data_IF_282947609467
#
_entry.id   IF_282947609467
#
_cell.length_a   1.000
_cell.length_b   1.000
_cell.length_c   1.000
_cell.angle_alpha   90.00
_cell.angle_beta   90.00
_cell.angle_gamma   90.00
#
_symmetry.space_group_name_H-M   'P 1'
#
loop_
_entity.id
_entity.type
_entity.pdbx_description
1 polymer ?
#
# COMPACT_ATOMS: atom_id res chain seq x y z
N UNK A 1 -11.80 9.91 7.26
CA UNK A 1 -11.79 9.85 5.98
C UNK A 1 -11.50 8.09 5.62
N UNK A 2 -12.36 7.36 4.71
CA UNK A 2 -11.85 6.11 4.57
C UNK A 2 -10.17 6.11 4.24
N UNK A 3 -9.54 4.83 4.76
CA UNK A 3 -8.24 4.83 4.44
C UNK A 3 -8.53 3.80 3.16
N UNK A 4 -7.34 4.87 1.99
CA UNK A 4 -6.91 4.10 0.86
C UNK A 4 -6.89 3.10 0.45
N UNK A 5 -6.39 2.03 1.94
CA UNK A 5 -5.83 0.51 1.47
C UNK A 5 -6.30 -0.58 2.44
N UNK A 6 -6.79 -1.59 2.23
CA UNK A 6 -7.25 -2.26 3.04
C UNK A 6 -6.70 -3.63 2.87
N UNK A 7 -6.07 -4.75 3.70
CA UNK A 7 -5.58 -5.74 3.36
C UNK A 7 -6.84 -6.82 3.84
N UNK A 8 -6.86 -7.88 2.98
CA UNK A 8 -7.89 -9.18 4.09
C UNK A 8 -6.56 -10.37 3.78
N UNK A 9 -7.34 -11.88 3.53
CA UNK A 9 -6.97 -13.15 3.38
C UNK A 9 -6.99 -13.33 1.97
N UNK A 10 -7.76 -12.55 1.31
CA UNK A 10 -7.75 -13.04 -0.25
C UNK A 10 -6.82 -12.36 -1.28
N UNK A 11 -6.16 -10.93 -0.72
CA UNK A 11 -5.41 -9.81 -1.26
C UNK A 11 -5.38 -8.80 -0.50
N UNK A 12 -5.13 -7.25 -1.22
CA UNK A 12 -4.59 -5.93 -0.86
C UNK A 12 -6.20 -5.12 -1.88
N UNK A 13 -6.86 -4.25 -1.05
CA UNK A 13 -7.64 -3.14 -2.05
C UNK A 13 -7.32 -2.03 -2.09
N UNK A 14 -6.77 -1.24 -3.10
CA UNK A 14 -6.26 -0.40 -3.07
C UNK A 14 -8.25 0.83 -3.40
N UNK A 15 -8.15 1.99 -2.76
CA UNK A 15 -9.14 3.06 -3.00
C UNK A 15 -8.51 3.93 -3.88
N UNK A 16 -8.87 4.22 -5.23
CA UNK A 16 -8.70 5.21 -5.92
C UNK A 16 -10.11 6.25 -6.19
N UNK A 17 -9.75 7.73 -7.01
CA UNK A 17 -10.77 8.55 -7.30
C UNK A 17 -11.42 7.99 -8.33
N UNK A 18 -11.00 7.15 -8.94
CA UNK A 18 -12.12 5.56 -10.59
C UNK A 18 -12.27 4.82 -9.73
N UNK A 19 -12.24 4.45 -8.68
CA UNK A 19 -13.10 3.13 -7.71
C UNK A 19 -11.66 2.36 -7.14
N UNK A 20 -12.47 1.54 -6.46
CA UNK A 20 -11.18 0.26 -5.62
C UNK A 20 -10.87 -0.91 -6.62
N UNK A 21 -9.35 -0.95 -6.93
CA UNK A 21 -9.04 -1.97 -7.63
C UNK A 21 -8.39 -3.29 -6.15
N UNK A 22 -9.09 -4.31 -6.40
CA UNK A 22 -8.31 -5.69 -5.78
C UNK A 22 -7.08 -6.32 -6.39
N UNK A 23 -6.02 -6.34 -5.73
CA UNK A 23 -4.99 -7.13 -6.29
C UNK A 23 -4.81 -8.31 -5.12
N UNK A 24 -5.08 -9.41 -5.45
CA UNK A 24 -4.50 -10.93 -4.84
C UNK A 24 -3.34 -10.93 -4.39
N UNK A 25 -2.84 -11.63 -3.52
CA UNK A 25 -1.75 -11.60 -3.08
C UNK A 25 -0.37 -12.63 -4.08
N UNK A 26 -1.22 -12.93 -4.98
CA UNK A 26 0.19 -14.23 -5.75
C UNK A 26 0.46 -12.48 -6.96
N UNK A 27 -0.31 -12.19 -6.65
CA UNK A 27 0.36 -10.51 -7.62
C UNK A 27 1.24 -9.29 -6.97
N UNK A 28 0.66 -9.19 -5.72
CA UNK A 28 1.57 -8.54 -4.81
C UNK A 28 3.28 -8.71 -4.54
N UNK A 29 4.10 -7.79 -5.24
CA UNK A 29 4.94 -8.03 -5.36
C UNK A 29 6.17 -7.68 -3.94
N UNK A 30 5.77 -6.96 -3.72
CA UNK A 30 6.02 -6.33 -2.42
C UNK A 30 5.87 -5.16 -1.38
N UNK A 31 6.11 -4.77 -0.39
CA UNK A 31 5.64 -3.54 0.34
C UNK A 31 6.53 -3.15 1.05
N UNK A 32 7.32 -1.99 0.77
CA UNK A 32 8.29 -1.30 1.49
C UNK A 32 7.72 0.05 2.34
N UNK A 33 8.62 0.30 2.79
CA UNK A 33 8.49 2.11 3.50
C UNK A 33 9.67 2.65 2.90
N UNK A 34 9.42 3.85 2.87
CA UNK A 34 9.91 4.87 2.19
C UNK A 34 10.65 6.05 3.16
N UNK A 35 11.47 6.47 3.96
CA UNK A 35 11.80 7.52 4.58
C UNK A 35 12.44 8.33 4.04
N UNK A 36 11.69 10.07 3.85
CA UNK A 36 11.80 10.89 3.04
C UNK A 36 12.05 12.07 4.12
N UNK A 37 13.44 13.11 3.86
CA UNK A 37 13.06 14.12 4.72
C UNK A 37 12.99 14.96 3.90
N UNK A 38 11.61 15.85 4.03
CA UNK A 38 11.05 17.29 3.54
C UNK A 38 10.85 18.32 4.54
N UNK A 39 11.48 19.37 4.19
CA UNK A 39 11.07 21.12 5.28
C UNK A 39 11.80 20.72 6.52
N UNK A 40 12.62 19.97 6.54
CA UNK A 40 13.11 19.96 8.12
C UNK A 40 12.36 18.49 8.69
N UNK A 41 11.41 18.00 8.43
CA UNK A 41 10.73 17.10 9.02
C UNK A 41 10.72 15.64 7.73
N UNK A 42 11.32 14.52 9.13
CA UNK A 42 10.86 13.25 8.59
C UNK A 42 9.66 12.82 8.21
N UNK A 43 8.94 12.23 7.21
CA UNK A 43 8.30 11.51 6.65
C UNK A 43 8.38 9.69 6.24
N UNK A 44 7.12 9.08 6.32
CA UNK A 44 7.22 7.77 5.83
C UNK A 44 6.21 7.50 4.95
N UNK A 45 6.54 6.81 3.68
CA UNK A 45 5.77 6.78 2.59
C UNK A 45 5.52 4.72 2.40
N UNK A 46 4.07 4.20 1.99
CA UNK A 46 4.16 3.01 2.33
C UNK A 46 4.21 2.77 0.22
N UNK A 47 5.26 1.92 -0.18
CA UNK A 47 5.27 1.61 -1.61
C UNK A 47 4.64 0.19 -1.51
N UNK A 48 3.38 -0.14 -2.24
CA UNK A 48 3.05 -1.30 -2.89
C UNK A 48 3.37 -1.46 -4.37
N UNK A 49 3.96 -2.42 -4.85
CA UNK A 49 4.26 -3.11 -5.55
C UNK A 49 3.53 -4.10 -6.21
N UNK A 50 2.52 -4.38 -7.52
CA UNK A 50 1.95 -5.25 -8.08
C UNK A 50 2.06 -5.51 -9.47
N UNK A 51 0.98 -7.04 -9.99
CA UNK A 51 1.59 -7.07 -11.09
C UNK A 51 0.27 -7.00 -11.54
N UNK A 52 -0.58 -6.55 -12.69
CA UNK A 52 -1.95 -6.64 -13.22
C UNK A 52 -1.84 -8.13 -13.39
N UNK A 53 -3.23 -8.74 -13.70
CA UNK A 53 -3.48 -9.97 -14.25
C UNK A 53 -2.73 -9.76 -15.68
N UNK A 54 -2.70 -8.70 -16.78
CA UNK A 54 -2.27 -8.75 -18.10
C UNK A 54 -0.48 -8.92 -17.94
N UNK A 55 -0.29 -8.67 -16.99
CA UNK A 55 1.78 -8.84 -16.66
C UNK A 55 2.41 -7.48 -16.30
N UNK A 56 1.34 -6.48 -16.52
CA UNK A 56 2.14 -4.90 -16.03
C UNK A 56 2.44 -4.77 -15.01
N UNK A 57 3.60 -3.82 -14.30
CA UNK A 57 3.83 -3.50 -13.50
C UNK A 57 2.82 -2.25 -12.93
N UNK A 58 2.30 -2.06 -11.40
CA UNK A 58 1.58 -0.96 -11.14
C UNK A 58 2.20 -0.79 -9.26
N UNK A 59 3.19 0.65 -9.44
CA UNK A 59 3.19 1.29 -8.00
C UNK A 59 2.11 1.82 -7.36
N UNK A 60 1.79 1.81 -6.14
CA UNK A 60 1.18 2.60 -5.03
C UNK A 60 2.27 3.02 -4.36
N UNK A 61 2.35 4.67 -4.18
CA UNK A 61 2.05 5.43 -2.77
C UNK A 61 1.40 5.39 -1.87
N UNK A 62 1.64 5.49 -0.71
CA UNK A 62 0.81 5.65 0.00
C UNK A 62 1.40 6.86 1.14
N UNK A 63 1.04 7.70 1.42
CA UNK A 63 1.56 8.64 2.87
C UNK A 63 0.23 8.47 4.03
N UNK A 64 0.32 9.33 5.00
CA UNK A 64 -0.24 8.87 6.26
C UNK A 64 -1.56 9.61 5.97
N UNK A 65 -1.59 10.17 5.32
CA UNK A 65 -2.76 10.77 5.22
C UNK A 65 -3.73 9.94 4.54
N UNK A 66 -3.35 9.14 3.29
CA UNK A 66 -3.83 7.74 2.79
C UNK A 66 -4.45 6.68 3.45
N UNK A 67 -3.59 6.60 4.44
CA UNK A 67 -3.65 5.10 5.41
C UNK A 67 -4.21 5.37 6.59
N UNK A 68 -4.52 7.11 7.05
CA UNK A 68 -4.95 7.09 8.34
C UNK A 68 -4.29 6.43 9.48
N UNK A 69 -2.75 6.29 9.32
CA UNK A 69 -1.99 5.74 10.22
C UNK A 69 -0.59 5.74 9.64
N UNK A 70 0.28 5.70 10.69
CA UNK A 70 1.57 5.56 10.05
C UNK A 70 2.27 4.52 9.11
N UNK A 71 2.87 4.67 7.85
CA UNK A 71 3.18 3.86 6.94
C UNK A 71 3.83 2.86 7.69
N UNK A 72 4.82 3.50 8.34
CA UNK A 72 6.24 1.97 9.19
C UNK A 72 5.82 0.80 9.92
N UNK A 73 3.77 1.53 10.67
CA UNK A 73 3.35 0.89 11.44
C UNK A 73 2.12 -0.03 10.46
N UNK A 74 2.08 0.39 9.34
CA UNK A 74 1.26 -0.59 8.42
C UNK A 74 1.71 -1.30 7.86
N UNK A 75 3.19 -1.29 7.12
CA UNK A 75 3.74 -2.58 6.42
C UNK A 75 3.63 -3.43 7.06
N UNK A 76 4.26 -4.09 8.83
CA UNK A 76 4.32 -5.20 9.21
C UNK A 76 2.74 -5.19 9.49
N UNK A 77 1.55 -5.08 9.09
CA UNK A 77 0.63 -5.38 9.61
C UNK A 77 -0.17 -5.87 8.20
N UNK A 78 0.33 -5.32 6.85
CA UNK A 78 0.08 -6.12 5.98
C UNK A 78 0.93 -7.42 5.56
N UNK A 79 1.82 -7.83 6.04
CA UNK A 79 2.88 -8.55 5.71
C UNK A 79 2.17 -9.89 6.44
N UNK A 80 2.01 -9.36 8.06
CA UNK A 80 1.41 -10.17 9.08
C UNK A 80 -0.34 -10.98 8.65
N UNK A 81 -1.01 -10.01 7.51
CA UNK A 81 -2.51 -10.47 6.61
C UNK A 81 -1.71 -11.59 5.45
N UNK A 82 -0.84 -11.40 5.03
CA UNK A 82 -0.17 -12.48 3.91
C UNK A 82 0.04 -13.49 4.18
N UNK A 83 -0.27 -14.51 3.37
CA UNK A 83 -0.50 -15.73 3.46
C UNK A 83 1.19 -16.66 3.46
#
# INVERSE_FOLDING_TARGET
ARPRLRADADGITVGGLLGKRHHPWPLVQGVRVLRVRRLGRESSLLELNTITAEGDEQLYVFGRLDLAADPEDVAPQLTSVRP
#
